data_IF_047762911966
#
_entry.id   IF_047762911966
#
_cell.length_a   1.000
_cell.length_b   1.000
_cell.length_c   1.000
_cell.angle_alpha   90.00
_cell.angle_beta   90.00
_cell.angle_gamma   90.00
#
_symmetry.space_group_name_H-M   'P 1'
#
loop_
_entity.id
_entity.type
_entity.pdbx_description
1 polymer ?
#
# COMPACT_ATOMS: atom_id res chain seq x y z
N UNK A 1 -13.32 0.24 -3.61
CA UNK A 1 -14.33 -1.03 -3.49
C UNK A 1 -16.13 -1.10 -3.78
N UNK A 2 -16.76 -1.73 -4.41
CA UNK A 2 -18.09 -1.85 -4.46
C UNK A 2 -18.43 -2.57 -3.03
N UNK A 3 -19.60 -1.66 -2.56
CA UNK A 3 -19.87 -2.32 -1.31
C UNK A 3 -20.51 -3.88 -1.09
N UNK A 4 -20.98 -4.30 -2.21
CA UNK A 4 -21.17 -5.70 -2.72
C UNK A 4 -20.57 -6.82 -1.91
N UNK A 5 -18.73 -6.27 -2.57
CA UNK A 5 -17.61 -7.29 -2.42
C UNK A 5 -16.42 -6.62 -1.31
N UNK A 6 -17.52 -6.13 -0.41
CA UNK A 6 -16.76 -5.65 0.95
C UNK A 6 -18.21 -6.81 1.95
N UNK A 7 -19.51 -6.72 1.31
CA UNK A 7 -20.57 -7.16 2.30
C UNK A 7 -19.93 -8.44 2.61
N UNK A 8 -19.66 -9.05 1.04
CA UNK A 8 -19.34 -10.63 0.59
C UNK A 8 -18.18 -11.57 1.52
N UNK A 9 -17.08 -10.24 1.70
CA UNK A 9 -15.80 -10.97 1.66
C UNK A 9 -15.21 -10.54 3.15
N UNK A 10 -16.52 -9.54 3.98
CA UNK A 10 -15.58 -8.74 5.26
C UNK A 10 -15.06 -10.10 5.98
N UNK A 11 -16.39 -10.60 6.54
CA UNK A 11 -16.02 -11.75 7.26
C UNK A 11 -15.13 -12.43 7.42
N UNK A 12 -14.96 -13.16 6.20
CA UNK A 12 -13.55 -13.91 5.86
C UNK A 12 -12.09 -13.27 5.92
N UNK A 13 -12.56 -11.75 5.62
CA UNK A 13 -11.15 -10.92 5.42
C UNK A 13 -10.76 -10.87 6.95
N UNK A 14 -12.10 -10.66 7.71
CA UNK A 14 -10.91 -10.71 9.14
C UNK A 14 -11.00 -11.60 9.80
N UNK A 15 -11.72 -13.13 9.61
CA UNK A 15 -11.16 -14.20 10.19
C UNK A 15 -9.74 -14.63 9.34
N UNK A 16 -8.95 -14.42 8.60
CA UNK A 16 -7.93 -14.45 7.94
C UNK A 16 -6.64 -13.61 8.37
N UNK A 17 -7.38 -12.30 8.71
CA UNK A 17 -6.37 -11.38 9.34
C UNK A 17 -6.45 -11.49 10.79
N UNK A 18 -7.27 -12.06 11.86
CA UNK A 18 -6.76 -12.23 12.81
C UNK A 18 -6.09 -13.65 12.78
N UNK A 19 -6.57 -14.71 12.25
CA UNK A 19 -5.15 -16.22 12.07
C UNK A 19 -4.26 -15.95 11.75
N UNK A 20 -3.64 -15.13 10.60
CA UNK A 20 -2.32 -14.88 10.05
C UNK A 20 -1.37 -13.87 11.17
N UNK A 21 -2.35 -13.17 11.83
CA UNK A 21 -1.74 -12.01 12.46
C UNK A 21 -1.22 -12.15 13.94
N UNK A 22 -2.83 -12.48 14.98
CA UNK A 22 -3.01 -12.76 16.21
C UNK A 22 -3.24 -14.22 16.84
N UNK A 23 -3.52 -15.10 15.59
CA UNK A 23 -3.56 -16.80 16.55
C UNK A 23 -2.32 -17.18 17.01
N UNK A 24 -2.44 -17.77 18.31
CA UNK A 24 -1.28 -18.57 18.71
C UNK A 24 -0.99 -19.52 18.29
N UNK A 25 -0.10 -20.70 18.17
CA UNK A 25 -0.04 -21.78 18.32
C UNK A 25 -0.18 -22.52 16.35
N UNK A 26 -0.26 -21.22 15.36
CA UNK A 26 -0.22 -21.73 14.53
C UNK A 26 1.56 -21.74 13.55
N UNK A 27 1.40 -23.05 12.84
CA UNK A 27 2.56 -23.34 11.83
C UNK A 27 3.02 -21.86 11.32
N UNK A 28 3.84 -22.24 10.86
CA UNK A 28 4.51 -21.75 9.47
C UNK A 28 3.78 -21.96 8.31
N UNK A 29 3.51 -22.83 8.15
CA UNK A 29 2.81 -24.12 7.59
C UNK A 29 1.29 -23.10 6.84
N UNK A 30 0.92 -23.45 8.04
CA UNK A 30 -0.68 -22.86 7.77
C UNK A 30 -0.75 -21.00 8.07
N UNK A 31 0.24 -20.46 8.61
CA UNK A 31 0.23 -18.96 8.31
C UNK A 31 0.69 -18.66 7.04
N UNK A 32 1.29 -19.60 6.19
CA UNK A 32 1.36 -19.22 4.38
C UNK A 32 0.25 -19.49 3.63
N UNK A 33 -0.24 -20.64 4.54
CA UNK A 33 -1.68 -20.85 3.45
C UNK A 33 -3.14 -19.86 4.01
N UNK A 34 -2.92 -19.51 4.92
CA UNK A 34 -3.82 -17.99 5.13
C UNK A 34 -3.41 -16.90 4.34
N UNK A 35 -2.12 -16.21 4.60
CA UNK A 35 -1.79 -15.84 3.38
C UNK A 35 -1.74 -15.81 2.18
N UNK A 36 -2.04 -16.46 1.76
CA UNK A 36 -2.22 -17.15 -0.05
C UNK A 36 -3.61 -17.12 -0.05
N UNK A 37 -4.64 -17.30 0.91
CA UNK A 37 -6.20 -17.63 1.05
C UNK A 37 -6.65 -15.78 0.71
N UNK A 38 -5.82 -14.84 1.12
CA UNK A 38 -5.78 -13.67 2.16
C UNK A 38 -5.77 -13.04 0.61
N UNK A 39 -4.63 -13.26 -0.03
CA UNK A 39 -3.84 -12.67 -1.21
C UNK A 39 -5.00 -13.03 -2.19
N UNK A 40 -5.76 -14.36 -2.61
CA UNK A 40 -6.61 -14.58 -3.14
C UNK A 40 -7.98 -13.82 -3.19
N UNK A 41 -8.48 -13.37 -1.90
CA UNK A 41 -9.13 -12.22 -1.92
C UNK A 41 -9.18 -11.08 -2.35
N UNK A 42 -7.57 -10.44 -2.11
CA UNK A 42 -7.09 -9.11 -2.60
C UNK A 42 -7.07 -8.90 -4.35
N UNK A 43 -6.20 -10.02 -4.79
CA UNK A 43 -6.22 -10.33 -6.17
C UNK A 43 -7.83 -10.18 -7.11
N UNK A 44 -8.99 -10.94 -6.26
CA UNK A 44 -10.12 -10.74 -6.64
C UNK A 44 -10.85 -9.20 -6.83
N UNK A 45 -10.16 -8.58 -5.46
CA UNK A 45 -11.06 -7.25 -5.88
C UNK A 45 -10.27 -6.19 -7.03
N UNK A 46 -8.40 -6.94 -7.33
CA UNK A 46 -8.04 -5.92 -8.15
C UNK A 46 -8.83 -6.58 -9.80
N UNK A 47 -9.29 -7.98 -9.81
CA UNK A 47 -9.97 -8.37 -11.10
C UNK A 47 -11.33 -7.95 -11.07
N UNK A 48 -11.77 -7.47 -9.98
CA UNK A 48 -13.50 -7.68 -10.20
C UNK A 48 -13.99 -8.45 -10.63
N UNK A 49 -13.93 -9.51 -10.31
CA UNK A 49 -14.76 -10.87 -10.12
C UNK A 49 -15.82 -11.19 -9.15
N UNK A 50 -16.64 -11.82 -10.03
CA UNK A 50 -17.79 -11.90 -8.87
C UNK A 50 -18.16 -12.70 -8.34
N UNK A 51 -18.63 -12.65 -7.03
CA UNK A 51 -18.85 -13.67 -5.92
C UNK A 51 -18.55 -15.47 -5.88
N UNK A 52 -19.31 -15.83 -7.02
CA UNK A 52 -19.67 -17.01 -7.54
C UNK A 52 -18.62 -17.83 -8.69
N UNK A 53 -17.83 -16.99 -9.04
CA UNK A 53 -16.88 -17.97 -9.36
C UNK A 53 -15.43 -18.09 -8.63
N UNK A 54 -14.78 -19.36 -8.81
CA UNK A 54 -13.94 -19.70 -8.39
C UNK A 54 -12.60 -18.93 -8.95
N UNK A 55 -11.48 -18.62 -8.08
CA UNK A 55 -9.80 -18.16 -8.38
C UNK A 55 -9.36 -18.46 -7.14
N UNK A 56 -8.42 -19.19 -8.21
CA UNK A 56 -6.99 -19.48 -7.39
C UNK A 56 -6.06 -18.59 -8.04
N UNK A 57 -4.46 -18.71 -7.36
CA UNK A 57 -3.73 -17.45 -8.07
C UNK A 57 -3.17 -18.51 -8.86
N UNK A 58 -3.23 -19.60 -9.25
CA UNK A 58 -2.59 -20.25 -10.28
C UNK A 58 -3.10 -20.52 -12.07
N UNK A 59 -4.79 -19.79 -11.41
CA UNK A 59 -5.85 -19.58 -12.49
C UNK A 59 -4.84 -18.77 -14.06
N UNK A 60 -5.54 -19.28 -14.94
CA UNK A 60 -5.35 -18.68 -16.67
C UNK A 60 -5.06 -17.28 -16.21
N UNK A 61 -6.48 -16.65 -16.31
CA UNK A 61 -7.48 -15.92 -15.82
C UNK A 61 -6.56 -14.91 -14.95
N UNK A 62 -6.00 -15.27 -13.62
CA UNK A 62 -5.21 -14.25 -12.92
C UNK A 62 -3.89 -14.04 -13.59
N UNK A 63 -3.74 -15.09 -14.29
CA UNK A 63 -2.01 -15.17 -14.81
C UNK A 63 -2.11 -13.80 -15.63
N UNK A 64 -2.94 -13.73 -17.13
CA UNK A 64 -3.03 -13.22 -17.79
C UNK A 64 -3.26 -11.72 -17.48
N UNK A 65 -3.76 -11.49 -16.07
CA UNK A 65 -4.11 -10.48 -15.42
C UNK A 65 -2.50 -9.87 -14.86
N UNK A 66 -2.61 -10.34 -14.19
CA UNK A 66 -0.75 -10.01 -13.67
C UNK A 66 0.00 -10.07 -14.75
N UNK A 67 0.16 -10.47 -15.76
CA UNK A 67 0.79 -10.31 -17.19
C UNK A 67 0.71 -8.87 -17.81
N UNK A 68 -0.54 -8.20 -17.65
CA UNK A 68 -0.56 -6.90 -18.17
C UNK A 68 -0.54 -6.22 -17.20
N UNK A 69 -0.81 -6.22 -15.72
CA UNK A 69 -0.82 -5.40 -14.60
C UNK A 69 0.87 -5.06 -14.77
N UNK A 70 1.67 -6.20 -14.56
CA UNK A 70 3.12 -5.70 -14.71
C UNK A 70 3.81 -4.83 -15.55
N UNK A 71 2.90 -4.57 -16.79
CA UNK A 71 3.17 -3.53 -18.06
C UNK A 71 2.69 -2.31 -17.43
N UNK A 72 2.26 -1.97 -16.18
CA UNK A 72 1.65 -0.63 -16.24
C UNK A 72 3.24 0.52 -15.21
N UNK A 73 3.20 -0.56 -14.24
CA UNK A 73 4.82 0.28 -13.80
C UNK A 73 5.83 -0.63 -13.20
N UNK A 74 7.26 0.02 -13.07
CA UNK A 74 8.24 -0.98 -12.01
C UNK A 74 7.05 -1.21 -11.13
N UNK A 75 6.48 -0.40 -10.60
CA UNK A 75 5.68 -0.65 -9.30
C UNK A 75 4.84 -1.63 -9.18
N UNK A 76 3.82 -2.13 -10.22
CA UNK A 76 3.12 -2.56 -10.88
C UNK A 76 3.87 -4.09 -10.57
N UNK A 77 5.04 -4.15 -11.28
CA UNK A 77 5.74 -5.12 -11.45
C UNK A 77 6.46 -5.92 -10.55
N UNK A 78 6.78 -5.12 -9.16
CA UNK A 78 7.14 -5.51 -7.58
C UNK A 78 6.01 -5.89 -7.28
N UNK A 79 4.79 -5.95 -7.63
CA UNK A 79 3.23 -6.35 -6.58
C UNK A 79 3.02 -7.63 -7.33
N UNK A 80 3.26 -7.85 -8.79
CA UNK A 80 2.99 -9.21 -9.40
C UNK A 80 4.20 -10.01 -9.01
N UNK A 81 5.57 -9.87 -8.59
CA UNK A 81 6.27 -10.44 -8.11
C UNK A 81 5.95 -11.03 -6.87
N UNK A 82 5.44 -9.98 -5.87
CA UNK A 82 4.84 -10.15 -4.67
C UNK A 82 3.68 -11.09 -4.83
N UNK A 83 2.61 -11.32 -5.69
CA UNK A 83 1.88 -12.48 -5.66
C UNK A 83 2.15 -13.73 -6.32
N UNK A 84 3.28 -13.47 -7.29
CA UNK A 84 4.08 -14.78 -7.79
C UNK A 84 4.91 -15.60 -6.67
N UNK A 85 5.38 -14.70 -5.74
CA UNK A 85 5.94 -15.20 -4.50
C UNK A 85 5.11 -15.57 -3.47
N UNK A 86 3.89 -15.42 -3.36
CA UNK A 86 3.05 -16.15 -1.86
C UNK A 86 2.45 -16.80 -3.01
N UNK A 87 2.14 -17.15 -4.09
CA UNK A 87 1.57 -18.30 -4.97
C UNK A 87 2.69 -19.16 -4.83
N UNK A 88 3.48 -19.22 -5.13
CA UNK A 88 4.80 -20.72 -5.44
C UNK A 88 5.10 -20.81 -3.34
N UNK A 89 5.35 -19.71 -2.46
CA UNK A 89 5.20 -20.37 -0.98
C UNK A 89 3.97 -21.32 -0.68
N UNK A 90 2.92 -20.56 -0.96
CA UNK A 90 1.88 -21.09 -0.49
C UNK A 90 1.63 -22.58 -1.48
N UNK A 91 2.18 -22.52 -2.63
CA UNK A 91 2.04 -24.23 -3.12
C UNK A 91 2.50 -25.28 -2.35
N UNK A 92 4.16 -24.77 -2.16
CA UNK A 92 5.09 -25.44 -1.36
C UNK A 92 4.46 -25.29 0.34
N UNK A 93 3.60 -24.91 0.92
CA UNK A 93 3.05 -24.56 2.10
C UNK A 93 1.59 -25.58 2.35
N UNK A 94 0.86 -26.45 0.89
CA UNK A 94 -0.23 -26.50 1.00
C UNK A 94 -0.33 -28.12 0.33
N UNK A 95 0.98 -28.34 -0.77
CA UNK A 95 1.01 -29.53 -1.36
C UNK A 95 1.84 -30.52 -0.50
N UNK A 96 1.37 -31.66 -0.71
CA UNK A 96 2.20 -32.92 0.47
C UNK A 96 3.49 -33.83 -0.31
N UNK A 97 3.33 -32.67 -1.80
CA UNK A 97 4.90 -33.35 -2.19
C UNK A 97 5.98 -32.45 -1.83
N UNK A 98 5.78 -31.35 -1.18
CA UNK A 98 7.08 -30.62 -0.66
C UNK A 98 7.04 -30.69 0.74
N UNK A 99 7.88 -31.96 1.81
CA UNK A 99 8.39 -32.15 2.98
C UNK A 99 8.80 -31.49 3.83
N UNK A 100 9.45 -30.20 3.09
CA UNK A 100 10.66 -29.42 3.92
C UNK A 100 9.59 -28.30 5.10
N UNK A 101 10.46 -27.25 5.80
CA UNK A 101 9.96 -26.93 6.63
C UNK A 101 9.83 -25.20 6.27
N UNK A 102 8.75 -24.87 6.55
CA UNK A 102 8.32 -23.16 6.00
C UNK A 102 9.20 -22.00 7.52
N UNK A 103 10.04 -21.66 6.69
CA UNK A 103 10.85 -20.77 7.62
C UNK A 103 10.27 -19.60 8.26
N UNK A 104 10.45 -18.64 9.45
CA UNK A 104 10.22 -17.65 10.22
C UNK A 104 10.64 -16.41 9.49
N UNK A 105 11.44 -16.34 8.33
CA UNK A 105 11.90 -15.25 7.85
C UNK A 105 10.82 -15.34 5.97
N UNK A 106 10.81 -16.92 5.89
CA UNK A 106 9.50 -17.01 4.43
C UNK A 106 8.18 -16.01 4.58
N UNK A 107 7.67 -16.75 5.90
CA UNK A 107 6.45 -16.19 6.62
C UNK A 107 6.67 -14.58 6.66
N UNK A 108 7.79 -14.00 6.89
CA UNK A 108 7.82 -12.41 7.09
C UNK A 108 7.78 -12.10 6.01
N UNK A 109 8.75 -12.53 4.92
CA UNK A 109 8.98 -12.19 3.42
C UNK A 109 7.38 -12.39 2.58
N UNK A 110 6.36 -13.00 2.93
CA UNK A 110 4.60 -13.51 2.43
C UNK A 110 4.52 -12.30 2.92
N UNK A 111 4.23 -11.94 4.39
CA UNK A 111 3.51 -10.64 4.81
C UNK A 111 4.30 -9.63 4.27
N UNK A 112 5.37 -9.11 3.86
CA UNK A 112 5.55 -8.06 3.39
C UNK A 112 5.38 -7.85 1.62
N UNK A 113 5.12 -8.94 1.05
CA UNK A 113 4.71 -9.26 -0.17
C UNK A 113 3.06 -8.73 0.26
N UNK A 114 2.39 -9.60 0.95
CA UNK A 114 0.73 -9.09 1.17
C UNK A 114 0.34 -7.30 0.94
N UNK A 115 1.68 -6.90 1.88
CA UNK A 115 1.45 -5.81 1.92
C UNK A 115 1.83 -4.60 1.10
N UNK A 116 2.90 -5.11 0.27
CA UNK A 116 2.70 -4.21 -1.01
C UNK A 116 1.69 -4.32 -2.11
N UNK A 117 1.06 -5.86 -2.05
CA UNK A 117 -0.26 -5.55 -2.86
C UNK A 117 -1.66 -5.22 -2.08
N UNK A 118 -1.08 -4.85 -1.04
CA UNK A 118 -2.24 -3.34 -0.50
C UNK A 118 -2.32 -2.23 -0.91
N UNK A 119 -1.14 -1.87 -0.56
CA UNK A 119 -0.57 -0.38 -1.11
C UNK A 119 -0.94 -0.31 -2.66
N UNK A 120 -1.44 -0.82 -3.34
CA UNK A 120 -1.17 -1.25 -5.24
C UNK A 120 -2.47 -0.74 -4.90
N UNK A 121 -3.88 -0.96 -3.90
CA UNK A 121 -4.92 -0.02 -4.20
C UNK A 121 -4.77 1.28 -3.77
N UNK A 122 -3.78 1.98 -2.79
CA UNK A 122 -3.51 2.85 -2.83
C UNK A 122 -2.97 3.71 -3.69
N UNK A 123 -1.82 2.73 -4.46
CA UNK A 123 -1.32 3.51 -5.60
C UNK A 123 -2.37 3.75 -6.60
N UNK A 124 -2.69 2.81 -7.04
CA UNK A 124 -4.13 3.01 -8.24
C UNK A 124 -5.15 4.13 -7.95
N UNK A 125 -6.13 3.92 -6.58
CA UNK A 125 -6.64 4.95 -6.53
C UNK A 125 -5.98 6.48 -6.44
N UNK A 126 -4.62 6.60 -5.93
CA UNK A 126 -4.21 8.15 -5.81
C UNK A 126 -3.89 8.35 -7.37
N UNK A 127 -3.58 7.73 -8.51
CA UNK A 127 -3.07 8.08 -10.01
C UNK A 127 -4.67 8.56 -10.48
N UNK A 128 -5.82 7.74 -10.06
CA UNK A 128 -7.10 8.48 -10.43
C UNK A 128 -7.60 9.68 -9.63
N UNK A 129 -7.61 9.64 -8.47
CA UNK A 129 -8.05 10.79 -7.68
C UNK A 129 -6.69 11.35 -7.24
N UNK A 130 -6.60 12.73 -6.85
CA UNK A 130 -6.01 13.58 -6.50
C UNK A 130 -6.01 13.34 -4.57
N UNK A 131 -4.28 13.18 -4.28
CA UNK A 131 -4.03 12.88 -2.96
C UNK A 131 -4.57 13.95 -1.99
N UNK A 132 -5.20 13.44 -0.96
CA UNK A 132 -5.36 14.46 0.12
C UNK A 132 -6.85 14.98 -0.18
N UNK A 133 -7.61 14.94 -1.19
CA UNK A 133 -8.83 15.36 -1.75
C UNK A 133 -10.05 14.57 -0.92
N UNK A 134 -9.75 13.07 -1.13
CA UNK A 134 -10.83 11.97 -0.35
C UNK A 134 -10.86 11.73 1.12
N UNK A 135 -11.38 12.07 2.16
CA UNK A 135 -10.92 12.20 3.64
C UNK A 135 -11.34 11.23 3.55
N UNK A 136 -12.16 9.98 3.63
CA UNK A 136 -12.71 8.84 3.78
C UNK A 136 -11.00 7.97 3.31
N UNK A 137 -10.87 7.97 2.17
CA UNK A 137 -9.54 7.73 1.31
C UNK A 137 -8.32 7.59 2.18
N UNK A 138 -8.05 9.28 2.75
CA UNK A 138 -7.28 9.44 3.48
C UNK A 138 -7.32 8.83 4.84
N UNK A 139 -8.32 8.29 5.68
CA UNK A 139 -8.33 7.70 6.92
C UNK A 139 -7.90 6.34 6.77
N UNK A 140 -8.54 5.97 5.56
CA UNK A 140 -7.70 4.28 5.32
C UNK A 140 -6.27 4.53 4.36
N UNK A 141 -5.43 5.16 3.71
CA UNK A 141 -4.36 5.49 4.05
C UNK A 141 -3.28 5.78 5.34
N UNK A 142 -3.72 6.07 6.14
CA UNK A 142 -3.28 6.41 7.61
C UNK A 142 -3.18 5.19 8.26
N UNK A 143 -3.96 4.19 8.00
CA UNK A 143 -3.92 3.27 9.08
C UNK A 143 -3.21 2.27 8.53
N UNK A 144 -2.62 2.15 7.12
CA UNK A 144 -1.47 1.49 6.71
C UNK A 144 -0.09 1.23 8.16
N UNK A 145 0.65 0.81 7.87
CA UNK A 145 2.03 1.05 8.99
C UNK A 145 2.93 1.94 8.06
N UNK A 146 3.39 2.59 8.66
CA UNK A 146 4.18 3.75 8.39
C UNK A 146 5.58 2.98 6.96
N UNK A 147 5.93 2.09 6.92
CA UNK A 147 6.77 1.72 5.86
C UNK A 147 5.99 1.66 4.39
N UNK A 148 4.77 1.45 4.76
CA UNK A 148 3.86 0.79 3.59
C UNK A 148 3.24 2.15 3.11
N UNK A 149 3.06 3.13 4.15
CA UNK A 149 2.45 4.34 3.40
C UNK A 149 3.84 4.66 2.81
N UNK A 150 5.02 5.17 3.20
CA UNK A 150 6.48 5.79 2.66
C UNK A 150 6.41 4.84 1.05
N UNK A 151 5.93 3.51 1.07
CA UNK A 151 6.38 3.18 -0.48
C UNK A 151 5.44 3.84 -1.34
N UNK A 152 4.01 3.62 -1.18
CA UNK A 152 3.06 4.40 -1.82
C UNK A 152 3.67 6.12 -2.40
N UNK A 153 3.61 6.32 -1.26
CA UNK A 153 4.17 8.15 -1.38
C UNK A 153 5.41 8.15 -2.49
N UNK A 154 6.55 7.37 -2.34
CA UNK A 154 7.60 7.20 -2.89
C UNK A 154 7.29 7.12 -4.68
N UNK A 155 6.51 6.19 -4.69
CA UNK A 155 6.04 5.70 -5.90
C UNK A 155 5.03 6.58 -6.85
N UNK A 156 4.13 7.41 -5.75
CA UNK A 156 3.48 8.58 -6.28
C UNK A 156 4.31 9.69 -6.40
N UNK A 157 5.12 9.73 -5.57
CA UNK A 157 6.20 11.20 -5.87
C UNK A 157 6.79 11.00 -6.98
N UNK A 158 7.36 10.06 -7.73
CA UNK A 158 8.53 9.50 -8.85
C UNK A 158 7.51 9.75 -9.97
N UNK A 159 6.11 9.92 -9.95
CA UNK A 159 5.14 10.49 -10.93
C UNK A 159 4.86 11.64 -10.80
N UNK A 160 4.65 12.02 -9.44
CA UNK A 160 4.18 13.67 -9.54
C UNK A 160 5.10 14.47 -8.97
N UNK A 161 6.33 14.16 -9.07
CA UNK A 161 7.45 15.23 -8.13
C UNK A 161 6.78 16.67 -7.72
N UNK A 162 6.31 16.87 -8.55
CA UNK A 162 5.96 18.52 -8.01
C UNK A 162 4.97 18.81 -6.94
N UNK A 163 4.16 17.80 -6.95
CA UNK A 163 2.99 17.59 -5.90
C UNK A 163 3.48 17.42 -4.17
N UNK A 164 3.38 18.88 -3.86
CA UNK A 164 3.65 19.42 -2.44
C UNK A 164 3.21 18.52 -1.26
N UNK A 165 1.63 17.93 -1.52
CA UNK A 165 1.09 17.49 -0.05
C UNK A 165 1.84 15.51 -0.59
N UNK A 166 1.70 15.44 -1.37
CA UNK A 166 2.59 14.02 -1.55
C UNK A 166 3.57 14.00 -1.42
N UNK A 167 4.62 15.16 -1.58
CA UNK A 167 6.15 15.45 -1.12
C UNK A 167 6.15 15.69 0.65
N UNK A 168 5.12 16.42 1.17
CA UNK A 168 5.95 16.82 2.17
C UNK A 168 5.31 15.45 2.56
N UNK A 169 4.13 14.68 2.95
CA UNK A 169 4.21 13.69 3.49
C UNK A 169 4.87 12.75 3.35
N UNK A 170 5.39 12.44 2.45
CA UNK A 170 6.55 11.52 2.06
C UNK A 170 7.73 11.73 3.12
N UNK A 171 8.15 13.02 2.51
CA UNK A 171 9.53 13.37 3.68
C UNK A 171 9.08 12.78 5.26
N UNK A 172 8.04 13.70 6.13
CA UNK A 172 7.22 13.17 7.49
C UNK A 172 7.31 11.97 7.55
N UNK A 173 6.48 10.58 6.39
CA UNK A 173 6.92 9.32 6.57
C UNK A 173 8.33 9.00 6.77
N UNK A 174 9.15 9.34 5.53
CA UNK A 174 10.59 9.07 5.67
C UNK A 174 11.27 8.87 6.76
N UNK A 175 10.94 10.49 7.79
CA UNK A 175 11.35 10.31 8.77
C UNK A 175 10.84 9.81 10.10
N UNK A 176 9.89 9.50 9.96
CA UNK A 176 8.90 8.31 11.10
C UNK A 176 9.59 6.84 10.61
N UNK A 177 10.25 6.38 9.51
CA UNK A 177 10.24 5.19 9.09
C UNK A 177 11.99 4.99 9.49
N UNK A 178 12.98 6.15 9.36
CA UNK A 178 13.93 5.97 9.33
C UNK A 178 15.14 6.46 10.42
N UNK A 179 14.43 7.16 11.61
CA UNK A 179 14.52 7.82 12.84
C UNK A 179 16.36 8.54 12.55
N UNK A 180 16.67 8.99 13.25
CA UNK A 180 17.98 10.11 13.59
C UNK A 180 19.04 9.89 12.11
N UNK A 181 19.25 9.20 11.50
CA UNK A 181 19.73 9.56 10.31
C UNK A 181 19.14 10.60 9.33
N UNK A 182 18.96 11.45 9.78
CA UNK A 182 17.98 12.73 9.51
C UNK A 182 18.60 13.57 8.71
N UNK A 183 19.87 14.09 9.15
CA UNK A 183 20.49 15.48 8.40
C UNK A 183 21.19 14.92 7.25
N UNK A 184 21.80 13.76 7.25
CA UNK A 184 22.32 13.74 6.35
C UNK A 184 21.68 13.36 4.62
N UNK A 185 20.22 12.92 5.14
CA UNK A 185 19.29 13.03 3.84
C UNK A 185 19.03 14.36 3.55
N UNK A 186 18.96 15.18 4.50
CA UNK A 186 18.37 16.82 3.79
C UNK A 186 19.23 17.28 3.22
N UNK A 187 20.53 17.00 3.87
CA UNK A 187 21.32 17.96 2.56
C UNK A 187 21.52 17.71 1.79
N UNK A 188 21.72 16.44 1.56
CA UNK A 188 22.06 15.61 0.00
C UNK A 188 20.76 15.99 -0.69
N UNK A 189 19.55 15.97 -0.58
CA UNK A 189 18.72 16.57 -1.46
C UNK A 189 17.90 18.06 -1.23
N UNK A 190 18.46 18.84 -0.50
CA UNK A 190 18.32 20.22 -0.39
C UNK A 190 17.93 21.20 -1.52
N UNK A 191 18.84 21.06 -2.46
CA UNK A 191 18.39 21.83 -3.95
C UNK A 191 16.66 20.89 -4.77
N UNK A 192 16.85 20.08 -4.43
CA UNK A 192 15.78 19.49 -4.99
C UNK A 192 14.81 19.91 -4.10
N UNK A 193 14.15 19.84 -2.69
CA UNK A 193 13.46 20.31 -1.80
C UNK A 193 13.15 21.65 -2.15
N UNK A 194 14.55 22.76 -2.17
CA UNK A 194 14.25 23.85 -2.53
C UNK A 194 13.10 24.60 -3.86
N UNK A 195 13.54 23.26 -4.45
CA UNK A 195 12.49 23.56 -6.65
C UNK A 195 10.85 23.29 -6.02
N UNK A 196 10.65 22.79 -4.91
CA UNK A 196 9.24 22.57 -4.30
C UNK A 196 8.56 23.87 -4.03
N UNK A 197 9.38 24.61 -3.51
CA UNK A 197 8.41 25.64 -2.97
C UNK A 197 7.80 27.22 -4.20
N UNK A 198 8.30 26.84 -5.66
CA UNK A 198 7.99 27.75 -6.17
C UNK A 198 6.20 27.63 -6.91
N UNK A 199 5.37 26.71 -5.96
CA UNK A 199 4.20 27.10 -6.65
C UNK A 199 3.01 27.72 -5.21
N UNK A 200 3.57 28.28 -4.60
CA UNK A 200 2.64 29.21 -3.46
C UNK A 200 3.43 30.49 -3.37
N UNK A 201 2.83 31.40 -4.57
CA UNK A 201 3.04 32.69 -3.74
C UNK A 201 1.47 32.77 -2.95
N UNK A 202 1.37 32.26 -2.20
CA UNK A 202 0.54 33.33 -0.54
C UNK A 202 1.74 34.27 -0.24
N UNK A 203 1.22 35.48 -0.98
CA UNK A 203 1.68 36.63 -0.61
C UNK A 203 1.82 36.44 1.09
N UNK A 204 3.02 36.38 1.38
CA UNK A 204 2.85 36.90 2.64
C UNK A 204 1.96 38.29 3.58
N UNK A 205 1.78 38.77 2.78
CA UNK A 205 0.79 40.23 2.39
C UNK A 205 -0.50 40.00 2.95
N UNK A 206 -0.96 39.34 2.36
CA UNK A 206 -2.37 38.42 2.61
C UNK A 206 -2.77 37.90 4.10
N UNK A 207 -1.95 37.59 4.67
CA UNK A 207 -2.09 37.02 6.31
C UNK A 207 -1.85 38.20 7.31
N UNK A 208 -1.57 38.88 7.10
CA UNK A 208 -0.99 40.31 8.09
C UNK A 208 -2.19 41.13 7.71
N UNK A 209 -3.37 40.89 6.86
CA UNK A 209 -4.27 41.94 6.42
C UNK A 209 -5.45 41.71 7.29
N UNK A 210 -5.46 40.19 7.59
CA UNK A 210 -6.66 39.90 8.63
C UNK A 210 -6.80 39.87 9.80
N UNK A 211 -5.36 39.69 10.04
CA UNK A 211 -5.01 39.48 12.13
C UNK A 211 -5.26 41.15 12.72
N UNK A 212 -5.60 42.24 11.46
CA UNK A 212 -5.72 43.60 11.97
C UNK A 212 -7.14 44.55 11.82
N UNK A 213 -7.78 43.65 11.28
CA UNK A 213 -9.05 44.11 11.08
C UNK A 213 -10.52 43.68 11.98
N UNK A 214 -10.12 42.72 12.82
CA UNK A 214 -10.44 41.49 13.62
C UNK A 214 -10.36 42.07 15.02
N UNK A 215 -9.63 42.98 15.27
CA UNK A 215 -9.13 43.74 16.98
C UNK A 215 -9.84 44.65 17.07
N UNK A 216 -10.88 45.30 16.31
CA UNK A 216 -11.60 46.84 16.51
C UNK A 216 -12.58 46.83 15.76
N UNK A 217 -13.39 45.50 15.87
CA UNK A 217 -14.92 45.35 15.98
C UNK A 217 -15.40 44.36 17.31
N UNK A 218 -15.36 44.69 18.30
CA UNK A 218 -16.25 44.92 19.59
C UNK A 218 -16.25 45.69 20.29
#
# INVERSE_FOLDING_TARGET
MDKNFNDIYQSLASDLVNDIFYAQGLSNRGKVALIRQYTEILVRAMLKIEASERLTLGDKKVTRFLAEYRLKSSYHCSVVQAVEYIRDLGNSATHTLYTGTISSFQVSQAIFCLAKIYASFFVDYFHRFKFGYNPVAMALFQLLPPRFRLLVLITLHRQLPQDFAITEKMIILLFKVRGIERMKWVERNKAKLEQISHYYDCNEADVKGDHQTRLYRL
#
